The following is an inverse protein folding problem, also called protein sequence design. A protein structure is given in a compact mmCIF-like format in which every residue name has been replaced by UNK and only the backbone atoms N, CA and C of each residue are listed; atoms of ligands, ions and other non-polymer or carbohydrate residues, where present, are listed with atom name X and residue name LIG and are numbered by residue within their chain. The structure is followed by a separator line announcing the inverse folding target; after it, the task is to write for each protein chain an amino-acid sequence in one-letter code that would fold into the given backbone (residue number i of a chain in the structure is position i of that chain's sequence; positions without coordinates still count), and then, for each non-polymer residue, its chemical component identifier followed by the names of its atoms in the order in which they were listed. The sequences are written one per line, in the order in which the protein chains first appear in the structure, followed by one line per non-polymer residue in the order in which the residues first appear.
data_IF_471701864552
#
_entry.id   IF_471701864552
#
_cell.length_a   1.000
_cell.length_b   1.000
_cell.length_c   1.000
_cell.angle_alpha   90.00
_cell.angle_beta   90.00
_cell.angle_gamma   90.00
#
_symmetry.space_group_name_H-M   'P 1'
#
loop_
_entity.id
_entity.type
_entity.pdbx_description
1 polymer ?
#
# COMPACT_ATOMS: atom_id res chain seq x y z
N UNK A 1 58.49 13.09 18.11
CA UNK A 1 57.73 12.88 19.13
C UNK A 1 56.14 12.82 18.58
N UNK A 2 55.86 11.62 17.90
CA UNK A 2 54.38 11.20 17.77
C UNK A 2 53.28 12.16 17.45
N UNK A 3 52.64 12.55 16.36
CA UNK A 3 51.42 11.87 15.88
C UNK A 3 51.12 11.10 14.36
N UNK A 4 51.27 10.19 14.11
CA UNK A 4 49.91 9.89 12.72
C UNK A 4 48.72 10.28 13.30
N UNK A 5 47.86 10.71 12.44
CA UNK A 5 46.93 10.76 12.14
C UNK A 5 46.02 10.13 11.08
N UNK A 6 44.95 9.28 10.77
CA UNK A 6 44.59 8.27 9.28
C UNK A 6 43.07 9.06 9.68
N UNK A 7 42.45 8.90 8.26
CA UNK A 7 42.34 9.54 6.94
C UNK A 7 40.76 9.76 6.87
N UNK A 8 40.65 11.21 6.48
CA UNK A 8 39.16 11.93 5.63
C UNK A 8 39.32 11.72 4.27
N UNK A 9 39.25 9.87 4.42
CA UNK A 9 38.39 9.78 2.82
C UNK A 9 37.60 10.64 2.26
N UNK A 10 38.26 11.48 1.09
CA UNK A 10 36.96 12.29 0.37
C UNK A 10 35.81 11.33 -0.16
N UNK A 11 34.43 10.73 0.58
CA UNK A 11 33.28 10.53 0.12
C UNK A 11 32.49 11.40 -0.52
N UNK A 12 32.96 12.49 -1.83
CA UNK A 12 31.56 13.37 -2.54
C UNK A 12 30.08 12.63 -2.06
N UNK A 13 29.56 13.54 -1.81
CA UNK A 13 28.05 14.16 -1.88
C UNK A 13 27.60 13.20 -2.59
N UNK A 14 26.41 12.58 -1.65
CA UNK A 14 25.57 12.03 -3.14
C UNK A 14 24.53 13.36 -3.11
N UNK A 15 25.29 13.43 -4.92
CA UNK A 15 24.68 14.22 -6.03
C UNK A 15 22.79 13.41 -5.73
N UNK A 16 22.14 14.29 -5.35
CA UNK A 16 20.87 14.30 -5.07
C UNK A 16 20.35 14.03 -6.89
N UNK A 17 19.92 13.39 -7.12
CA UNK A 17 19.49 12.84 -8.31
C UNK A 17 17.99 13.50 -8.06
N UNK A 18 17.81 14.28 -9.25
CA UNK A 18 16.21 14.80 -9.12
C UNK A 18 15.27 13.46 -9.71
N UNK A 19 14.91 12.91 -8.49
CA UNK A 19 13.64 11.84 -8.40
C UNK A 19 12.77 12.29 -9.25
N UNK A 20 12.20 12.36 -10.59
CA UNK A 20 11.52 12.58 -11.33
C UNK A 20 10.21 12.49 -10.54
N UNK A 21 9.61 13.08 -10.72
CA UNK A 21 7.99 13.85 -9.59
C UNK A 21 7.66 11.58 -9.86
N UNK A 22 7.51 11.06 -8.69
CA UNK A 22 6.43 9.61 -8.51
C UNK A 22 5.17 10.22 -9.27
N UNK A 23 4.76 9.68 -10.66
CA UNK A 23 2.92 9.95 -10.70
C UNK A 23 2.36 9.78 -9.65
N UNK A 24 2.15 10.90 -8.96
CA UNK A 24 0.92 11.07 -8.38
C UNK A 24 0.03 10.14 -8.05
N UNK A 25 -0.11 9.33 -6.89
CA UNK A 25 -0.92 7.86 -7.41
C UNK A 25 -2.03 8.49 -7.92
N UNK A 26 -2.50 8.28 -9.35
CA UNK A 26 -3.39 8.63 -10.13
C UNK A 26 -4.70 8.45 -9.37
N UNK A 27 -5.44 9.76 -9.01
CA UNK A 27 -6.83 9.48 -8.18
C UNK A 27 -7.14 8.43 -7.58
N UNK A 28 -6.36 7.81 -7.01
CA UNK A 28 -6.70 6.24 -6.27
C UNK A 28 -8.58 6.23 -6.06
N UNK A 29 -9.08 6.09 -6.79
CA UNK A 29 -10.39 6.31 -6.83
C UNK A 29 -11.28 5.97 -5.82
N UNK A 30 -11.16 6.33 -4.49
CA UNK A 30 -11.67 5.92 -3.53
C UNK A 30 -12.62 5.59 -3.76
N UNK A 31 -12.79 4.06 -4.11
CA UNK A 31 -14.10 3.48 -4.20
C UNK A 31 -15.24 3.81 -2.61
N UNK A 32 -16.10 3.93 -2.76
CA UNK A 32 -16.75 3.99 -1.52
C UNK A 32 -16.69 2.67 -1.22
N UNK A 33 -16.26 1.87 0.38
CA UNK A 33 -16.34 0.79 0.56
C UNK A 33 -17.76 0.89 1.53
N UNK A 34 -18.40 -0.22 0.84
CA UNK A 34 -19.55 -0.58 1.86
C UNK A 34 -19.31 -1.77 2.85
N UNK A 35 -19.79 -2.17 3.98
CA UNK A 35 -19.48 -3.10 4.79
C UNK A 35 -20.56 -3.91 4.86
N UNK A 36 -20.11 -5.09 4.66
CA UNK A 36 -21.42 -6.42 4.84
C UNK A 36 -21.20 -6.79 6.21
N UNK A 37 -22.45 -7.50 7.17
CA UNK A 37 -22.12 -8.37 7.80
C UNK A 37 -22.36 -9.56 6.86
N UNK A 38 -21.24 -11.02 7.46
CA UNK A 38 -21.64 -12.28 7.12
C UNK A 38 -22.32 -12.76 8.10
N UNK A 39 -22.50 -14.25 8.06
CA UNK A 39 -23.37 -14.69 8.98
C UNK A 39 -22.62 -15.87 10.30
N UNK A 40 -21.46 -15.59 9.19
CA UNK A 40 -20.08 -16.30 10.73
C UNK A 40 -19.58 -14.55 11.82
N UNK A 41 -20.66 -13.39 11.97
CA UNK A 41 -19.84 -12.76 12.51
C UNK A 41 -18.59 -11.75 12.11
N UNK A 42 -18.44 -12.25 10.85
CA UNK A 42 -17.11 -10.95 10.03
C UNK A 42 -18.06 -9.82 9.44
N UNK A 43 -17.22 -9.08 8.88
CA UNK A 43 -17.20 -7.74 8.14
C UNK A 43 -16.67 -8.10 6.93
N UNK A 44 -17.04 -7.82 6.29
CA UNK A 44 -16.22 -8.13 4.39
C UNK A 44 -16.77 -6.87 4.12
N UNK A 45 -15.34 -5.83 3.45
CA UNK A 45 -15.48 -4.08 3.04
C UNK A 45 -15.25 -4.44 1.64
N UNK A 46 -16.37 -3.96 0.64
CA UNK A 46 -15.99 -4.13 -0.74
C UNK A 46 -16.63 -2.90 -1.24
N UNK A 47 -15.77 -2.53 -2.64
CA UNK A 47 -16.52 -1.59 -3.23
C UNK A 47 -17.65 -1.12 -3.44
N UNK A 48 -18.36 -0.15 -3.85
CA UNK A 48 -19.67 0.41 -4.04
C UNK A 48 -19.89 -0.39 -5.53
N UNK A 49 -19.32 -0.24 -6.35
CA UNK A 49 -19.12 -0.56 -7.65
C UNK A 49 -19.43 -2.19 -7.73
N UNK A 50 -19.08 -3.03 -6.62
CA UNK A 50 -18.94 -4.55 -6.92
C UNK A 50 -20.10 -5.21 -7.57
N UNK A 51 -19.32 -6.09 -8.79
CA UNK A 51 -20.91 -6.17 -9.53
C UNK A 51 -21.26 -7.20 -8.70
N UNK A 52 -23.22 -7.71 -8.70
CA UNK A 52 -23.50 -7.97 -7.47
C UNK A 52 -23.50 -9.75 -7.25
N UNK A 53 -23.05 -10.52 -8.47
CA UNK A 53 -22.32 -11.65 -8.81
C UNK A 53 -21.49 -11.98 -8.24
N UNK A 54 -20.03 -10.71 -8.34
CA UNK A 54 -18.76 -10.92 -7.27
C UNK A 54 -19.19 -11.18 -5.66
N UNK A 55 -20.29 -10.00 -5.38
CA UNK A 55 -20.12 -9.81 -4.54
C UNK A 55 -20.82 -11.59 -3.29
N UNK A 56 -22.29 -12.25 -4.33
CA UNK A 56 -22.27 -13.17 -3.80
C UNK A 56 -21.73 -14.51 -3.62
N UNK A 57 -20.67 -14.64 -4.65
CA UNK A 57 -19.91 -15.42 -4.90
C UNK A 57 -18.46 -15.53 -3.56
N UNK A 58 -18.12 -14.10 -3.36
CA UNK A 58 -17.31 -13.34 -1.96
C UNK A 58 -18.15 -13.84 -0.82
N UNK A 59 -18.94 -13.58 -0.45
CA UNK A 59 -20.02 -14.22 0.65
C UNK A 59 -20.05 -15.79 0.63
N UNK A 60 -20.72 -16.25 -0.16
CA UNK A 60 -20.59 -17.79 0.20
C UNK A 60 -19.32 -18.27 0.60
N UNK A 61 -17.80 -17.80 -0.27
CA UNK A 61 -16.96 -18.26 -0.05
C UNK A 61 -16.21 -17.82 1.24
N UNK A 62 -16.54 -16.74 2.04
CA UNK A 62 -16.30 -16.65 3.36
C UNK A 62 -17.07 -16.99 4.07
N UNK A 63 -18.58 -17.10 3.97
CA UNK A 63 -19.55 -17.65 4.83
C UNK A 63 -18.84 -19.23 5.48
N UNK A 64 -18.70 -20.22 4.59
CA UNK A 64 -18.13 -21.12 4.88
C UNK A 64 -17.01 -21.35 6.37
N UNK A 65 -17.73 -22.69 6.80
CA UNK A 65 -17.03 -22.52 8.33
C UNK A 65 -15.44 -22.93 8.12
#
# INVERSE_FOLDING_TARGET
MLTEGPPSVGLISPTKTPSAPEPAPSAERRAALVEVVLANGRVLRVAEDIAPATLRRLVGALDSP
#
